data_IF_578265505877
#
_entry.id   IF_578265505877
#
_cell.length_a   1.000
_cell.length_b   1.000
_cell.length_c   1.000
_cell.angle_alpha   90.00
_cell.angle_beta   90.00
_cell.angle_gamma   90.00
#
_symmetry.space_group_name_H-M   'P 1'
#
loop_
_entity.id
_entity.type
_entity.pdbx_description
1 polymer ?
#
# COMPACT_ATOMS: atom_id res chain seq x y z
N UNK A 1 -1.69 -12.65 5.17
CA UNK A 1 -2.95 -12.34 5.28
C UNK A 1 -3.21 -11.25 4.43
N UNK A 2 -2.38 -10.06 5.14
CA UNK A 2 -2.34 -8.67 4.71
C UNK A 2 -2.28 -8.75 3.23
N UNK A 3 -1.51 -9.57 2.58
CA UNK A 3 -1.30 -9.59 0.84
C UNK A 3 -2.38 -10.28 0.28
N UNK A 4 -3.25 -11.40 0.57
CA UNK A 4 -4.40 -11.70 0.00
C UNK A 4 -5.37 -11.46 0.07
N UNK A 5 -6.13 -10.66 -0.52
CA UNK A 5 -7.00 -9.65 -0.55
C UNK A 5 -8.43 -10.16 -1.22
N UNK A 6 -8.27 -11.34 -1.96
CA UNK A 6 -9.08 -11.95 -2.88
C UNK A 6 -10.27 -12.75 -1.67
N UNK A 7 -11.18 -12.41 -1.77
CA UNK A 7 -12.45 -13.28 -1.21
C UNK A 7 -12.90 -14.36 -1.92
N UNK A 8 -12.66 -15.13 -3.32
CA UNK A 8 -12.99 -16.38 -4.15
C UNK A 8 -12.05 -17.57 -3.67
N UNK A 9 -10.81 -17.10 -2.52
CA UNK A 9 -10.41 -18.52 -2.27
C UNK A 9 -10.63 -18.06 -0.53
N UNK A 10 -11.45 -17.69 -0.13
CA UNK A 10 -11.74 -17.56 1.41
C UNK A 10 -13.05 -18.57 1.52
N UNK A 11 -13.29 -18.71 3.01
CA UNK A 11 -15.08 -19.35 3.36
C UNK A 11 -14.92 -18.59 4.41
N UNK A 12 -16.40 -18.13 4.79
CA UNK A 12 -16.52 -17.36 5.94
C UNK A 12 -17.84 -18.05 6.86
N UNK A 13 -17.49 -17.88 8.29
CA UNK A 13 -18.63 -19.00 8.87
C UNK A 13 -19.66 -17.67 8.66
N UNK A 14 -21.08 -18.58 8.38
CA UNK A 14 -22.23 -17.64 8.19
C UNK A 14 -22.67 -16.70 8.94
N UNK A 15 -22.43 -17.14 10.38
CA UNK A 15 -22.43 -16.64 11.79
C UNK A 15 -21.82 -15.10 11.85
N UNK A 16 -20.74 -15.19 11.43
CA UNK A 16 -19.76 -14.54 11.65
C UNK A 16 -20.36 -13.56 10.52
N UNK A 17 -19.71 -14.10 9.19
CA UNK A 17 -20.55 -12.66 8.14
C UNK A 17 -21.57 -12.27 8.62
N UNK A 18 -22.79 -12.47 9.08
CA UNK A 18 -24.16 -12.18 10.02
C UNK A 18 -23.64 -10.93 11.00
N UNK A 19 -22.96 -11.57 11.70
CA UNK A 19 -22.58 -10.92 12.99
C UNK A 19 -22.08 -9.04 12.75
N UNK A 20 -21.16 -9.50 11.91
CA UNK A 20 -20.42 -8.09 11.32
C UNK A 20 -21.03 -7.73 10.08
N UNK A 21 -22.13 -7.84 9.37
CA UNK A 21 -22.82 -7.59 7.91
C UNK A 21 -21.97 -7.17 7.12
N UNK A 22 -21.25 -8.23 6.72
CA UNK A 22 -20.54 -8.07 5.90
C UNK A 22 -21.45 -7.93 4.42
N UNK A 23 -21.00 -7.17 3.28
CA UNK A 23 -21.41 -7.09 2.22
C UNK A 23 -20.43 -5.97 1.25
N UNK A 24 -20.67 -6.99 -0.21
CA UNK A 24 -19.39 -6.28 -1.11
C UNK A 24 -20.09 -4.57 -1.86
N UNK A 25 -19.09 -4.12 -1.44
CA UNK A 25 -19.61 -2.44 -2.03
C UNK A 25 -19.98 -2.70 -3.71
N UNK A 26 -20.93 -2.60 -4.36
CA UNK A 26 -21.32 -2.12 -5.81
C UNK A 26 -20.96 -1.25 -6.52
N UNK A 27 -20.24 -1.15 -7.93
CA UNK A 27 -20.25 -0.48 -8.53
C UNK A 27 -18.96 0.32 -8.22
N UNK A 28 -18.15 -0.61 -7.57
CA UNK A 28 -16.17 0.16 -7.30
C UNK A 28 -15.48 -1.16 -7.56
N UNK A 29 -14.17 -0.88 -8.23
CA UNK A 29 -13.41 -1.62 -7.91
C UNK A 29 -12.51 -2.53 -6.71
N UNK A 30 -12.07 -3.57 -6.42
CA UNK A 30 -11.49 -3.96 -5.60
C UNK A 30 -12.49 -4.03 -4.54
N UNK A 31 -13.64 -3.96 -4.62
CA UNK A 31 -14.27 -4.50 -3.59
C UNK A 31 -14.62 -5.65 -2.84
N UNK A 32 -13.66 -6.37 -3.25
CA UNK A 32 -12.99 -7.77 -1.74
C UNK A 32 -12.25 -6.83 -0.59
N UNK A 33 -11.10 -6.37 -1.10
CA UNK A 33 -10.44 -5.56 0.18
C UNK A 33 -11.39 -5.11 1.69
N UNK A 34 -12.30 -4.32 0.85
CA UNK A 34 -13.47 -3.74 1.68
C UNK A 34 -14.30 -4.72 2.68
N UNK A 35 -14.24 -5.96 2.24
CA UNK A 35 -14.45 -7.36 3.48
C UNK A 35 -13.65 -8.00 3.68
N UNK A 36 -12.72 -8.32 3.05
CA UNK A 36 -11.60 -9.27 3.16
C UNK A 36 -10.46 -8.35 4.61
N UNK A 37 -10.19 -7.69 4.04
CA UNK A 37 -8.97 -7.62 5.08
C UNK A 37 -9.50 -6.93 6.93
N UNK A 38 -10.88 -6.13 6.60
CA UNK A 38 -11.70 -5.84 7.88
C UNK A 38 -11.78 -7.30 8.82
N UNK A 39 -12.27 -8.24 7.85
CA UNK A 39 -12.95 -9.57 8.47
C UNK A 39 -11.44 -10.49 8.77
N UNK A 40 -10.30 -10.20 8.52
CA UNK A 40 -9.09 -10.97 9.05
C UNK A 40 -8.84 -10.46 10.19
N UNK A 41 -9.11 -8.45 11.00
CA UNK A 41 -9.10 -8.20 12.21
C UNK A 41 -10.12 -8.47 12.71
N UNK A 42 -11.66 -8.75 12.62
CA UNK A 42 -12.38 -9.27 13.40
C UNK A 42 -12.32 -10.73 13.91
N UNK A 43 -11.84 -11.42 12.85
CA UNK A 43 -12.10 -12.65 12.96
C UNK A 43 -11.13 -13.42 14.52
N UNK A 44 -12.02 -13.92 15.28
CA UNK A 44 -10.88 -14.53 16.37
C UNK A 44 -9.71 -15.83 15.88
N UNK A 45 -10.12 -16.30 15.10
CA UNK A 45 -9.18 -17.02 14.42
C UNK A 45 -9.47 -17.30 13.01
N UNK A 46 -8.37 -17.35 12.17
CA UNK A 46 -7.93 -17.98 10.89
C UNK A 46 -7.32 -19.03 10.31
N UNK A 47 -7.89 -19.88 10.06
CA UNK A 47 -7.10 -20.90 9.60
C UNK A 47 -6.33 -21.08 7.97
N UNK A 48 -5.24 -21.95 7.31
CA UNK A 48 -4.42 -21.51 6.49
C UNK A 48 -4.31 -23.41 5.65
N UNK A 49 -4.91 -23.16 4.74
CA UNK A 49 -4.62 -24.44 4.10
C UNK A 49 -3.81 -23.89 2.69
N UNK A 50 -2.86 -24.89 3.04
CA UNK A 50 -1.70 -24.44 1.83
C UNK A 50 -2.08 -25.24 0.54
N UNK A 51 -2.91 -26.31 -0.06
CA UNK A 51 -2.94 -27.04 -1.01
C UNK A 51 -4.00 -25.37 -1.49
N UNK A 52 -4.06 -25.96 -3.27
CA UNK A 52 -4.59 -24.95 -3.89
C UNK A 52 -6.06 -25.45 -4.15
N UNK A 53 -6.85 -24.92 -3.39
CA UNK A 53 -8.45 -24.50 -3.28
C UNK A 53 -9.32 -24.07 -4.38
N UNK A 54 -8.24 -22.97 -4.84
CA UNK A 54 -8.82 -22.09 -5.90
C UNK A 54 -7.87 -21.77 -7.37
N UNK A 55 -8.58 -22.30 -8.67
CA UNK A 55 -7.85 -22.07 -9.87
C UNK A 55 -7.88 -20.45 -10.31
N UNK A 56 -7.30 -19.80 -10.76
CA UNK A 56 -7.53 -18.47 -11.40
C UNK A 56 -7.03 -18.87 -12.87
N UNK A 57 -8.08 -18.03 -13.51
CA UNK A 57 -7.74 -18.13 -14.59
C UNK A 57 -7.41 -16.50 -15.41
N UNK A 58 -6.12 -16.78 -16.04
CA UNK A 58 -5.91 -15.42 -16.37
C UNK A 58 -6.38 -14.92 -17.75
N UNK A 59 -7.09 -13.99 -18.43
CA UNK A 59 -7.50 -13.80 -19.72
C UNK A 59 -7.00 -12.25 -19.62
N UNK A 60 -6.90 -12.10 -21.20
CA UNK A 60 -6.51 -11.15 -21.74
C UNK A 60 -7.98 -9.73 -21.48
N UNK A 61 -7.02 -8.68 -21.43
CA UNK A 61 -8.28 -7.60 -20.98
C UNK A 61 -8.38 -7.64 -19.24
N UNK A 62 -8.15 -8.66 -17.94
CA UNK A 62 -8.62 -8.31 -17.35
C UNK A 62 -8.06 -7.02 -16.58
N UNK A 63 -9.02 -6.59 -15.17
CA UNK A 63 -8.86 -5.50 -14.33
C UNK A 63 -7.62 -5.10 -14.02
N UNK A 64 -6.62 -6.08 -13.82
CA UNK A 64 -5.10 -6.38 -13.56
C UNK A 64 -4.15 -5.76 -14.80
N UNK A 65 -4.67 -6.11 -16.03
CA UNK A 65 -4.03 -5.47 -16.94
C UNK A 65 -3.82 -4.09 -17.39
N UNK A 66 -5.14 -3.35 -17.03
CA UNK A 66 -5.16 -1.56 -17.31
C UNK A 66 -5.06 -1.06 -16.17
N UNK A 67 -3.73 -0.52 -15.56
CA UNK A 67 -3.14 -0.24 -14.68
C UNK A 67 -3.31 1.26 -14.58
N UNK A 68 -3.19 1.95 -15.73
CA UNK A 68 -2.88 3.35 -16.06
C UNK A 68 -4.01 3.79 -16.09
N UNK A 69 -5.29 3.76 -15.56
CA UNK A 69 -6.70 4.27 -15.23
C UNK A 69 -6.81 5.02 -14.10
N UNK A 70 -7.26 6.62 -14.42
CA UNK A 70 -7.89 7.30 -13.74
C UNK A 70 -8.75 6.57 -12.31
N UNK A 71 -9.77 5.67 -12.99
CA UNK A 71 -10.55 5.29 -11.79
C UNK A 71 -10.06 4.38 -11.08
N UNK A 72 -9.23 3.33 -11.35
CA UNK A 72 -8.32 2.52 -10.95
C UNK A 72 -7.64 2.89 -9.77
N UNK A 73 -7.08 4.15 -10.19
CA UNK A 73 -6.23 4.45 -8.38
C UNK A 73 -7.43 5.35 -7.43
N UNK A 74 -8.54 6.21 -8.18
CA UNK A 74 -9.57 6.31 -7.07
C UNK A 74 -10.08 5.29 -6.45
N UNK A 75 -10.84 4.17 -7.03
CA UNK A 75 -11.02 3.26 -6.47
C UNK A 75 -10.50 2.31 -5.57
N UNK A 76 -9.43 1.92 -5.74
CA UNK A 76 -8.25 1.92 -5.38
C UNK A 76 -7.52 2.49 -3.91
N UNK A 77 -7.44 3.49 -4.10
CA UNK A 77 -6.79 4.35 -2.74
C UNK A 77 -8.75 4.81 -1.74
N UNK A 78 -9.74 4.65 -2.55
CA UNK A 78 -10.91 4.53 -1.51
C UNK A 78 -10.93 3.39 -0.60
N UNK A 79 -10.71 2.15 -1.79
CA UNK A 79 -10.62 1.04 -0.78
C UNK A 79 -9.52 0.61 0.37
N UNK A 80 -8.32 0.96 0.17
CA UNK A 80 -7.30 0.95 0.89
C UNK A 80 -7.45 2.30 2.68
N UNK A 81 -7.92 3.37 1.84
CA UNK A 81 -8.11 4.50 3.30
C UNK A 81 -9.34 3.86 3.82
N UNK A 82 -10.35 3.17 3.56
CA UNK A 82 -11.34 2.77 4.32
C UNK A 82 -11.17 1.51 5.09
N UNK A 83 -10.07 1.19 5.12
CA UNK A 83 -8.97 -0.08 5.70
C UNK A 83 -8.62 0.83 7.08
N UNK A 84 -7.63 1.69 6.43
CA UNK A 84 -6.93 2.07 7.66
C UNK A 84 -7.62 3.40 8.55
N UNK A 85 -8.86 3.68 7.99
CA UNK A 85 -9.75 4.54 8.82
C UNK A 85 -10.51 3.74 9.75
N UNK A 86 -11.00 2.32 9.08
CA UNK A 86 -11.47 1.21 10.24
C UNK A 86 -10.63 0.93 11.54
N UNK A 87 -9.06 0.62 10.87
CA UNK A 87 -8.18 0.59 12.22
C UNK A 87 -7.86 1.43 12.69
N UNK A 88 -7.78 2.72 12.47
CA UNK A 88 -7.52 4.10 13.39
C UNK A 88 -8.67 4.09 14.55
N UNK A 89 -10.18 4.33 13.81
CA UNK A 89 -11.44 4.06 14.75
C UNK A 89 -10.93 2.77 16.17
N UNK A 90 -10.51 1.61 15.59
CA UNK A 90 -10.34 0.79 16.75
C UNK A 90 -8.66 1.12 17.52
N UNK A 91 -8.62 2.20 16.75
CA UNK A 91 -6.93 2.14 17.61
C UNK A 91 -7.35 3.76 18.47
N UNK A 92 -8.53 4.41 18.44
CA UNK A 92 -8.73 5.65 19.09
C UNK A 92 -10.26 5.10 20.06
N UNK A 93 -10.39 3.75 20.02
CA UNK A 93 -11.39 3.16 20.69
C UNK A 93 -12.59 3.74 21.00
N UNK A 94 -12.61 4.66 19.31
CA UNK A 94 -14.19 5.31 18.78
C UNK A 94 -14.54 4.03 17.94
N UNK A 95 -16.38 3.83 18.01
CA UNK A 95 -16.77 2.57 17.21
C UNK A 95 -15.97 1.49 18.05
N UNK A 96 -16.27 0.97 19.60
CA UNK A 96 -16.80 -0.04 20.18
C UNK A 96 -18.35 -0.04 19.94
N UNK A 97 -18.68 -0.65 19.18
CA UNK A 97 -20.16 -1.08 19.39
C UNK A 97 -20.27 -2.73 20.20
N UNK A 98 -21.50 -1.87 21.07
CA UNK A 98 -21.82 -3.05 21.90
C UNK A 98 -21.62 -4.41 21.40
N UNK A 99 -21.17 -5.32 20.92
CA UNK A 99 -20.93 -6.27 20.26
C UNK A 99 -19.82 -6.73 19.36
N UNK A 100 -18.98 -5.86 19.34
CA UNK A 100 -17.33 -6.60 18.96
C UNK A 100 -16.74 -7.79 19.33
N UNK A 101 -16.79 -8.41 18.71
CA UNK A 101 -16.63 -9.86 18.67
C UNK A 101 -14.68 -9.98 18.72
N UNK A 102 -14.72 -10.95 19.99
CA UNK A 102 -13.40 -11.23 20.67
C UNK A 102 -12.24 -11.48 19.89
N UNK A 103 -11.86 -11.25 18.68
CA UNK A 103 -10.55 -10.85 17.54
C UNK A 103 -9.68 -10.04 18.74
N UNK A 104 -9.24 -10.47 19.33
CA UNK A 104 -8.06 -10.05 20.30
C UNK A 104 -6.85 -8.86 19.66
N UNK A 105 -7.45 -7.62 20.68
CA UNK A 105 -6.01 -6.81 20.30
C UNK A 105 -6.84 -5.54 20.76
N UNK A 106 -6.21 -4.96 21.53
CA UNK A 106 -6.09 -3.67 22.55
C UNK A 106 -6.03 -2.84 21.71
N UNK A 107 -6.11 -1.19 21.75
CA UNK A 107 -6.18 0.23 21.51
C UNK A 107 -4.56 -0.02 20.35
N UNK A 108 -3.44 -0.40 21.53
CA UNK A 108 -2.26 -0.59 20.74
C UNK A 108 -2.04 -1.78 19.70
N UNK A 109 -2.83 -2.57 19.72
CA UNK A 109 -2.66 -3.74 19.06
C UNK A 109 -3.02 -3.18 17.38
N UNK A 110 -4.40 -2.65 17.13
CA UNK A 110 -5.06 -2.09 16.78
C UNK A 110 -4.19 -0.92 15.51
N UNK A 111 -3.34 0.49 16.31
CA UNK A 111 -2.21 1.29 16.44
C UNK A 111 -1.09 0.69 15.82
N UNK A 112 -0.56 -0.54 16.03
CA UNK A 112 0.42 -1.01 15.26
C UNK A 112 -0.18 -2.07 13.69
N UNK A 113 -1.13 -2.31 14.26
CA UNK A 113 -2.18 -3.06 12.91
C UNK A 113 -2.23 -2.16 11.57
N UNK A 114 -2.97 -0.95 12.16
CA UNK A 114 -2.70 0.46 11.32
C UNK A 114 -1.53 0.51 10.67
N UNK A 115 -0.55 0.89 11.46
CA UNK A 115 1.06 1.41 10.83
C UNK A 115 1.68 0.35 9.65
N UNK A 116 1.35 -1.46 10.04
CA UNK A 116 2.07 -2.28 9.16
C UNK A 116 0.60 -2.39 8.44
N UNK A 117 -0.51 -1.96 7.53
CA UNK A 117 -1.27 -1.97 7.11
C UNK A 117 -1.14 -0.55 6.01
N UNK A 118 -0.73 0.31 6.60
CA UNK A 118 -0.27 1.56 5.98
C UNK A 118 1.17 1.10 5.01
N UNK A 119 1.71 0.57 5.90
CA UNK A 119 3.23 -0.09 5.22
C UNK A 119 3.18 -0.60 3.97
N UNK A 120 1.84 -1.79 4.25
CA UNK A 120 1.74 -2.47 3.02
C UNK A 120 1.07 -2.00 2.15
N UNK A 121 -0.02 -1.12 2.40
CA UNK A 121 -0.80 -0.21 1.15
C UNK A 121 0.44 0.50 0.27
N UNK A 122 1.16 1.11 0.83
CA UNK A 122 2.44 1.76 0.31
C UNK A 122 3.22 1.20 -0.80
N UNK A 123 3.77 -0.37 0.04
CA UNK A 123 4.62 -1.60 -0.88
C UNK A 123 3.85 -1.80 -1.44
N UNK A 124 2.34 -2.09 -1.48
CA UNK A 124 2.01 -2.91 -2.42
C UNK A 124 0.87 -2.57 -3.61
N UNK A 125 0.24 -2.02 -2.68
CA UNK A 125 -1.28 -1.59 -3.40
C UNK A 125 -1.01 -0.63 -4.47
N UNK A 126 -0.37 0.65 -3.83
CA UNK A 126 -0.22 1.88 -4.42
C UNK A 126 1.12 1.87 -5.47
N UNK A 127 2.29 0.94 -5.16
CA UNK A 127 3.12 0.22 -5.67
C UNK A 127 3.00 -0.03 -7.24
N UNK A 128 1.66 -0.69 -7.21
CA UNK A 128 1.35 -1.00 -8.74
C UNK A 128 1.17 -0.35 -9.48
N UNK A 129 0.33 0.95 -9.26
CA UNK A 129 0.20 2.28 -10.09
C UNK A 129 1.49 3.04 -9.85
N UNK A 130 2.37 3.03 -9.10
CA UNK A 130 3.59 3.88 -9.22
C UNK A 130 3.95 3.73 -10.26
N UNK A 131 4.03 1.83 -10.58
CA UNK A 131 5.46 1.35 -12.03
C UNK A 131 4.09 1.38 -13.08
N UNK A 132 2.83 1.93 -12.74
CA UNK A 132 2.33 2.09 -14.45
C UNK A 132 1.88 3.70 -14.91
N UNK A 133 2.83 4.16 -13.90
CA UNK A 133 2.97 6.19 -14.20
C UNK A 133 3.81 6.29 -15.69
N UNK A 134 5.10 5.31 -16.29
CA UNK A 134 5.81 5.48 -17.28
C UNK A 134 4.16 5.57 -18.68
N UNK A 135 3.30 4.63 -18.28
CA UNK A 135 2.30 4.28 -19.07
C UNK A 135 0.97 5.30 -19.30
N UNK A 136 0.61 5.94 -18.37
CA UNK A 136 -0.02 6.67 -18.00
C UNK A 136 -0.40 8.32 -19.10
N UNK A 137 -1.06 8.75 -19.28
CA UNK A 137 -1.59 9.86 -19.57
C UNK A 137 -1.66 10.81 -18.36
N UNK A 138 -1.92 12.19 -18.77
CA UNK A 138 -1.91 13.56 -17.62
C UNK A 138 -2.74 13.64 -17.06
N UNK A 139 -3.91 12.51 -17.17
CA UNK A 139 -5.21 12.34 -16.64
C UNK A 139 -4.96 11.33 -15.57
N UNK A 140 -4.49 10.26 -15.68
CA UNK A 140 -4.16 9.39 -14.91
C UNK A 140 -3.13 9.51 -13.66
N UNK A 141 -1.97 10.69 -14.65
CA UNK A 141 -0.54 11.36 -13.42
C UNK A 141 -1.26 11.94 -12.48
N UNK A 142 -2.29 13.06 -12.79
CA UNK A 142 -3.20 13.67 -11.64
C UNK A 142 -4.28 13.28 -10.56
N UNK A 143 -4.69 12.47 -11.41
CA UNK A 143 -5.60 11.66 -10.47
C UNK A 143 -4.20 10.71 -9.56
N UNK A 144 -3.28 10.17 -10.02
CA UNK A 144 -2.60 9.15 -8.88
C UNK A 144 -2.09 10.36 -8.05
N UNK A 145 -1.44 11.40 -8.26
CA UNK A 145 -1.06 12.09 -7.24
C UNK A 145 -2.07 12.90 -6.21
N UNK A 146 -3.03 12.87 -6.70
CA UNK A 146 -4.15 13.74 -5.81
C UNK A 146 -4.55 12.35 -5.11
N UNK A 147 -5.14 11.04 -5.85
CA UNK A 147 -5.58 10.50 -4.68
C UNK A 147 -4.07 9.67 -3.90
N UNK A 148 -2.98 9.16 -4.36
CA UNK A 148 -2.58 9.08 -3.56
C UNK A 148 -1.02 9.62 -2.63
N UNK A 149 -1.28 11.22 -2.94
CA UNK A 149 -0.89 11.75 -2.01
C UNK A 149 -2.09 12.28 -0.89
N UNK A 150 -3.23 11.89 -1.21
CA UNK A 150 -4.69 12.16 -0.26
C UNK A 150 -3.92 10.70 0.54
N UNK A 151 -3.85 10.12 0.63
CA UNK A 151 -3.78 8.97 1.28
C UNK A 151 -2.54 8.79 2.10
N UNK A 152 -1.56 9.20 1.57
CA UNK A 152 0.02 9.61 2.07
C UNK A 152 -0.34 10.52 3.01
N UNK A 153 -0.66 11.37 3.52
CA UNK A 153 -0.93 12.49 4.33
C UNK A 153 -1.58 12.24 5.66
N UNK A 154 -2.14 11.15 5.39
CA UNK A 154 -2.73 10.30 6.95
C UNK A 154 -2.15 9.35 7.10
N UNK A 155 -0.67 8.84 6.55
CA UNK A 155 -0.38 8.18 6.89
C UNK A 155 0.96 8.70 8.09
N UNK A 156 1.52 7.95 9.21
CA UNK A 156 2.39 8.58 10.38
C UNK A 156 3.78 8.44 9.44
N UNK A 157 4.44 9.32 9.56
CA UNK A 157 5.69 9.79 9.02
C UNK A 157 6.78 8.62 9.07
N UNK A 158 6.85 7.89 10.52
CA UNK A 158 7.49 7.08 10.62
C UNK A 158 7.55 5.40 9.93
N UNK A 159 6.19 5.60 8.94
CA UNK A 159 6.20 4.09 8.34
C UNK A 159 6.75 4.54 6.67
N UNK A 160 6.80 5.80 6.30
CA UNK A 160 7.46 5.90 5.37
C UNK A 160 9.09 5.48 6.17
N UNK A 161 9.47 6.49 6.92
CA UNK A 161 10.79 5.63 7.00
C UNK A 161 11.23 4.21 7.14
N UNK A 162 10.08 3.39 7.56
CA UNK A 162 10.49 2.36 7.66
C UNK A 162 10.42 1.01 6.73
N UNK A 163 10.05 1.92 4.66
CA UNK A 163 10.01 1.24 3.62
C UNK A 163 11.55 1.39 3.29
N UNK A 164 11.87 0.12 2.55
CA UNK A 164 12.60 -0.16 1.56
C UNK A 164 12.84 1.15 0.97
N UNK A 165 14.43 1.54 0.74
CA UNK A 165 15.31 2.71 0.42
C UNK A 165 14.26 3.22 -1.45
N UNK A 166 14.22 2.55 -1.89
CA UNK A 166 13.56 3.02 -3.23
C UNK A 166 12.15 3.71 -3.11
N UNK A 167 11.37 2.80 -2.47
CA UNK A 167 9.82 3.39 -1.94
C UNK A 167 9.95 4.69 -1.38
N UNK A 168 10.50 4.81 -0.31
CA UNK A 168 11.14 6.32 0.74
C UNK A 168 11.28 7.19 -0.38
N UNK A 169 12.06 7.33 -1.53
CA UNK A 169 12.86 8.23 -2.38
C UNK A 169 11.22 8.76 -3.22
N UNK A 170 10.84 7.62 -3.69
CA UNK A 170 9.47 7.38 -4.59
C UNK A 170 8.65 8.40 -3.85
N UNK A 171 8.15 7.73 -2.32
CA UNK A 171 6.91 8.60 -1.27
C UNK A 171 7.01 9.90 -1.41
N UNK A 172 8.73 10.03 -1.55
CA UNK A 172 8.90 11.28 -1.32
C UNK A 172 8.57 12.31 -2.23
N UNK A 173 8.83 11.87 -3.68
CA UNK A 173 8.52 12.56 -4.86
C UNK A 173 7.17 12.81 -4.89
N UNK A 174 6.23 11.89 -4.73
CA UNK A 174 5.49 11.84 -5.10
C UNK A 174 4.58 12.77 -4.05
N UNK A 175 4.77 12.88 -2.82
CA UNK A 175 4.59 13.85 -1.37
C UNK A 175 5.04 14.93 -2.11
N UNK A 176 5.55 15.23 -2.89
CA UNK A 176 6.29 16.92 -3.29
C UNK A 176 5.53 17.12 -4.57
N UNK A 177 4.83 15.83 -5.03
CA UNK A 177 4.28 16.08 -6.37
C UNK A 177 5.74 16.23 -7.55
N UNK A 178 6.46 15.56 -7.34
CA UNK A 178 7.80 15.87 -8.04
C UNK A 178 7.77 15.08 -9.56
N UNK A 179 6.28 15.00 -10.27
CA UNK A 179 6.01 13.76 -11.28
C UNK A 179 7.41 13.80 -12.45
N UNK A 180 8.49 14.83 -12.81
CA UNK A 180 9.20 14.67 -14.01
C UNK A 180 10.63 13.57 -13.54
N UNK A 181 10.41 14.12 -11.93
CA UNK A 181 11.89 13.63 -11.33
C UNK A 181 11.55 12.02 -11.02
N UNK A 182 10.36 11.35 -10.38
CA UNK A 182 9.81 10.16 -10.20
C UNK A 182 9.62 9.49 -11.74
N UNK A 183 9.34 9.80 -12.59
CA UNK A 183 9.22 9.25 -14.20
C UNK A 183 10.62 9.17 -14.73
N UNK A 184 11.85 10.41 -14.26
CA UNK A 184 12.77 10.26 -14.62
C UNK A 184 13.52 8.92 -13.96
N UNK A 185 13.26 8.84 -12.47
CA UNK A 185 13.88 7.57 -11.12
C UNK A 185 13.43 6.60 -12.33
N UNK A 186 11.96 6.38 -12.47
CA UNK A 186 11.28 4.47 -13.01
C UNK A 186 12.00 4.27 -14.12
N UNK A 187 12.43 5.53 -15.19
CA UNK A 187 12.69 4.75 -16.48
C UNK A 187 14.61 4.50 -15.85
N UNK A 188 15.54 5.24 -14.80
CA UNK A 188 16.85 4.80 -14.72
C UNK A 188 16.53 3.53 -14.04
N UNK A 189 15.50 2.85 -12.97
CA UNK A 189 15.71 1.90 -12.40
C UNK A 189 14.98 0.24 -13.47
N UNK A 190 14.34 1.01 -14.15
CA UNK A 190 14.13 -0.10 -15.79
C UNK A 190 15.47 -0.43 -16.27
N UNK A 191 16.28 0.49 -16.61
CA UNK A 191 17.59 -0.39 -16.97
C UNK A 191 18.31 -0.81 -15.85
N UNK A 192 18.40 -0.36 -14.94
CA UNK A 192 19.19 -1.31 -14.05
C UNK A 192 18.28 -0.92 -12.15
N UNK A 193 17.94 -1.51 -11.29
CA UNK A 193 17.69 -1.59 -10.34
C UNK A 193 17.24 -0.79 -8.89
N UNK A 194 19.08 -1.03 -8.77
CA UNK A 194 20.13 -0.57 -7.91
C UNK A 194 21.15 0.77 -7.96
N UNK A 195 21.15 1.41 -9.25
CA UNK A 195 22.02 2.57 -9.51
C UNK A 195 21.30 3.41 -8.90
N UNK A 196 22.11 3.79 -7.46
CA UNK A 196 22.07 5.02 -6.83
C UNK A 196 23.55 5.59 -6.36
N UNK A 197 24.09 6.58 -6.40
CA UNK A 197 25.05 6.87 -5.99
C UNK A 197 25.36 6.85 -4.33
N UNK A 198 26.14 6.34 -3.21
CA UNK A 198 26.47 6.48 -2.14
C UNK A 198 27.20 7.98 -1.81
N UNK A 199 26.88 9.22 -0.91
CA UNK A 199 27.15 10.07 -0.57
C UNK A 199 27.66 10.17 0.91
N UNK A 200 28.83 10.73 1.49
CA UNK A 200 28.68 10.79 3.06
C UNK A 200 29.26 9.89 3.35
N UNK A 201 30.08 9.82 4.46
CA UNK A 201 30.94 8.85 4.94
C UNK A 201 30.81 8.26 6.53
N UNK A 202 30.22 9.54 7.20
CA UNK A 202 29.51 8.77 8.62
C UNK A 202 27.86 8.88 8.26
N UNK A 203 27.47 9.50 7.60
CA UNK A 203 26.09 9.34 7.79
C UNK A 203 26.04 9.34 6.15
N UNK A 204 26.04 8.03 5.55
CA UNK A 204 26.10 7.45 3.85
C UNK A 204 24.41 7.74 3.82
N UNK A 205 24.17 8.41 2.33
CA UNK A 205 23.15 8.63 2.01
C UNK A 205 22.70 8.03 0.32
N UNK A 206 21.68 7.52 -0.37
CA UNK A 206 21.27 7.76 -1.98
C UNK A 206 21.18 8.85 -2.76
N UNK A 207 21.86 8.68 -3.60
CA UNK A 207 21.63 10.02 -4.46
C UNK A 207 21.16 9.05 -5.87
N UNK A 208 20.28 9.27 -6.67
CA UNK A 208 19.83 8.90 -7.84
C UNK A 208 19.97 10.21 -8.71
N UNK A 209 21.08 9.70 -9.64
CA UNK A 209 20.84 11.02 -10.96
C UNK A 209 19.45 11.44 -11.26
N UNK A 210 18.93 10.95 -11.44
CA UNK A 210 17.19 11.44 -11.94
C UNK A 210 16.75 12.45 -10.80
N UNK A 211 17.38 12.59 -9.42
CA UNK A 211 16.51 13.50 -8.59
C UNK A 211 17.91 14.80 -8.34
N UNK A 212 17.15 15.74 -9.43
CA UNK A 212 17.94 16.64 -9.04
C UNK A 212 18.02 17.56 -7.81
N UNK A 213 16.90 18.33 -7.19
CA UNK A 213 16.99 18.78 -5.95
C UNK A 213 17.10 17.94 -4.79
N UNK A 214 17.61 18.42 -3.49
CA UNK A 214 17.93 17.54 -2.57
C UNK A 214 16.33 17.20 -1.74
N UNK A 215 16.57 15.79 -1.59
CA UNK A 215 15.88 15.05 -0.90
C UNK A 215 16.01 15.56 0.84
N UNK A 216 15.08 15.36 2.14
CA UNK A 216 14.94 15.04 3.10
C UNK A 216 15.99 13.94 3.68
N UNK A 217 16.74 14.14 4.45
CA UNK A 217 17.36 13.05 5.18
C UNK A 217 16.58 11.52 5.36
N UNK A 218 15.63 11.89 5.78
CA UNK A 218 14.56 10.48 6.10
C UNK A 218 14.56 9.31 4.68
N UNK A 219 14.57 9.96 3.88
CA UNK A 219 14.27 9.32 2.56
C UNK A 219 14.97 8.83 2.19
N UNK A 220 16.36 9.17 2.09
CA UNK A 220 17.68 8.71 1.49
C UNK A 220 18.69 8.26 2.23
N UNK A 221 18.44 8.63 3.69
CA UNK A 221 19.43 7.32 4.52
C UNK A 221 19.84 6.09 4.13
N UNK A 222 20.44 5.59 4.14
CA UNK A 222 21.07 4.20 4.00
C UNK A 222 20.71 3.33 5.17
N UNK A 223 20.35 2.12 5.45
CA UNK A 223 20.69 1.17 6.34
C UNK A 223 21.10 -0.26 5.84
N UNK A 224 21.43 -1.03 7.07
CA UNK A 224 22.87 -2.10 6.56
C UNK A 224 21.54 -3.12 5.75
N UNK A 225 20.38 -3.10 5.79
CA UNK A 225 19.17 -3.78 4.91
C UNK A 225 19.41 -3.26 3.13
N UNK A 226 19.98 -1.85 3.12
CA UNK A 226 20.57 -1.38 1.69
C UNK A 226 21.93 -1.70 1.47
N UNK A 227 22.18 -2.99 2.05
CA UNK A 227 24.01 -2.76 1.72
C UNK A 227 23.67 -4.46 1.50
N UNK A 228 25.10 -4.95 0.33
CA UNK A 228 25.99 -4.11 -0.13
C UNK A 228 25.32 -3.49 -1.64
N UNK A 229 25.99 -2.34 -1.27
CA UNK A 229 25.83 -1.84 -2.94
C UNK A 229 26.77 -2.20 -4.00
N UNK A 230 26.89 -2.51 -5.00
CA UNK A 230 27.63 -2.70 -6.29
C UNK A 230 28.50 -1.37 -6.08
N UNK A 231 29.74 -0.85 -6.00
CA UNK A 231 30.32 -0.09 -5.81
C UNK A 231 30.66 0.14 -7.40
#
# INVERSE_FOLDING_TARGET
LLGDRIACNKVFRRTFWDEHAFAFPTGVLYEDIAVVLPAHFLARSVDVVEEPVYHWRDRDGSITTRRAVPRGIRDRVTAVTAVSNFLAERASGEGAAEGGGAGGGGAADAAEAKRRYDAHALSGDLWLFIEALPDGDAEFHEAFLEHAGAFASTVEPDVFVSLPLHLRVKWQLIRERRLPELLALLADEKKDRDTFHVRGLLRPRAHHPAVRDPLPPAATALTPADLPVDA
#
